data_IF_237858910280
#
_entry.id   IF_237858910280
#
_cell.length_a   1.000
_cell.length_b   1.000
_cell.length_c   1.000
_cell.angle_alpha   90.00
_cell.angle_beta   90.00
_cell.angle_gamma   90.00
#
_symmetry.space_group_name_H-M   'P 1'
#
loop_
_entity.id
_entity.type
_entity.pdbx_description
1 polymer ?
#
# COMPACT_ATOMS: atom_id res chain seq x y z
N UNK A 1 -16.84 -6.18 1.02
CA UNK A 1 -16.29 -5.14 0.09
C UNK A 1 -16.91 -3.83 -0.47
N UNK A 2 -18.82 -4.17 -0.42
CA UNK A 2 -19.43 -2.64 -0.26
C UNK A 2 -19.79 -2.22 0.59
N UNK A 3 -19.97 -3.10 1.75
CA UNK A 3 -19.78 -2.19 3.47
C UNK A 3 -18.92 -1.33 3.87
N UNK A 4 -17.65 -2.02 3.20
CA UNK A 4 -16.34 -1.03 3.91
C UNK A 4 -16.27 -0.23 2.72
N UNK A 5 -16.94 0.37 1.52
CA UNK A 5 -16.94 1.59 0.75
C UNK A 5 -17.42 2.23 1.70
N UNK A 6 -18.82 1.75 2.09
CA UNK A 6 -19.90 2.70 2.85
C UNK A 6 -19.79 3.16 4.57
N UNK A 7 -19.27 2.09 4.92
CA UNK A 7 -18.38 2.52 6.92
C UNK A 7 -17.47 3.63 5.97
N UNK A 8 -16.50 3.86 4.77
CA UNK A 8 -15.08 4.40 4.44
C UNK A 8 -16.04 6.20 4.20
N UNK A 9 -16.89 5.78 3.83
CA UNK A 9 -17.86 7.60 2.91
C UNK A 9 -17.86 7.94 3.85
N UNK A 10 -19.22 7.09 4.84
CA UNK A 10 -19.75 7.52 6.04
C UNK A 10 -18.43 7.77 6.90
N UNK A 11 -17.47 7.74 7.35
CA UNK A 11 -16.38 7.95 8.42
C UNK A 11 -15.80 9.51 8.12
N UNK A 12 -15.78 9.44 6.52
CA UNK A 12 -14.85 10.62 5.81
C UNK A 12 -16.13 11.74 5.89
N UNK A 13 -17.39 11.69 5.76
CA UNK A 13 -18.55 12.84 5.63
C UNK A 13 -18.34 12.82 6.87
N UNK A 14 -18.64 11.98 8.31
CA UNK A 14 -18.40 12.64 9.55
C UNK A 14 -17.54 13.69 9.94
N UNK A 15 -16.50 13.48 9.12
CA UNK A 15 -14.88 14.26 9.41
C UNK A 15 -15.20 15.49 8.87
N UNK A 16 -15.70 15.37 7.45
CA UNK A 16 -15.26 16.11 6.92
C UNK A 16 -16.20 16.94 6.05
N UNK A 17 -17.63 16.40 5.87
CA UNK A 17 -18.11 16.87 5.28
C UNK A 17 -19.20 18.11 5.99
N UNK A 18 -19.33 19.73 5.93
CA UNK A 18 -20.25 20.39 6.64
C UNK A 18 -21.16 20.32 6.68
N UNK A 19 -22.23 19.49 5.58
CA UNK A 19 -23.47 19.29 5.93
C UNK A 19 -23.88 18.44 5.95
N UNK A 20 -23.58 17.24 5.95
CA UNK A 20 -23.90 15.94 6.75
C UNK A 20 -24.44 15.76 7.83
N UNK A 21 -25.22 15.66 8.28
CA UNK A 21 -26.62 15.28 9.13
C UNK A 21 -26.21 16.89 10.07
N UNK A 22 -25.99 18.14 10.00
CA UNK A 22 -26.10 18.95 10.44
C UNK A 22 -26.58 20.21 9.84
N UNK A 23 -27.85 21.06 10.48
CA UNK A 23 -28.77 21.42 10.13
C UNK A 23 -27.83 23.19 10.00
N UNK A 24 -26.42 23.18 10.57
CA UNK A 24 -25.77 24.44 11.00
C UNK A 24 -24.65 24.08 10.96
N UNK A 25 -23.70 24.83 10.83
CA UNK A 25 -22.38 24.85 10.58
C UNK A 25 -21.70 24.10 12.03
N UNK A 26 -20.51 23.62 11.76
CA UNK A 26 -20.06 22.77 12.75
C UNK A 26 -19.05 23.28 13.78
N UNK A 27 -18.66 23.49 14.64
CA UNK A 27 -18.10 24.15 15.83
C UNK A 27 -16.72 24.55 15.64
N UNK A 28 -16.31 22.75 14.96
CA UNK A 28 -15.05 22.37 14.82
C UNK A 28 -14.36 22.76 13.14
N UNK A 29 -15.09 23.48 12.49
CA UNK A 29 -14.70 23.40 10.95
C UNK A 29 -13.70 23.70 10.47
N UNK A 30 -13.39 24.41 11.26
CA UNK A 30 -11.72 25.52 10.45
C UNK A 30 -10.61 23.77 10.90
N UNK A 31 -10.94 23.08 12.50
CA UNK A 31 -10.11 22.07 12.43
C UNK A 31 -10.27 21.00 12.34
N UNK A 32 -11.32 20.46 10.82
CA UNK A 32 -11.53 19.48 10.10
C UNK A 32 -10.79 19.92 9.01
N UNK A 33 -11.05 21.06 8.41
CA UNK A 33 -10.54 21.68 7.44
C UNK A 33 -9.27 21.76 7.03
N UNK A 34 -8.98 21.68 8.45
CA UNK A 34 -6.83 21.76 8.70
C UNK A 34 -6.66 20.27 8.41
N UNK A 35 -7.40 19.42 8.70
CA UNK A 35 -7.43 17.90 8.89
C UNK A 35 -7.45 17.50 7.66
N UNK A 36 -7.92 17.58 6.94
CA UNK A 36 -8.44 17.91 5.34
C UNK A 36 -7.27 18.08 4.15
N UNK A 37 -6.99 19.21 4.59
CA UNK A 37 -6.15 19.94 4.10
C UNK A 37 -4.56 18.89 4.12
N UNK A 38 -4.11 18.89 5.56
CA UNK A 38 -2.92 17.97 5.62
C UNK A 38 -3.11 16.63 5.26
N UNK A 39 -4.67 15.89 4.94
CA UNK A 39 -3.82 14.39 4.25
C UNK A 39 -4.08 14.99 2.58
N UNK A 40 -5.04 15.49 2.59
CA UNK A 40 -4.79 16.11 0.72
C UNK A 40 -3.67 16.04 0.40
N UNK A 41 -2.84 17.59 0.73
CA UNK A 41 -1.61 18.27 1.11
C UNK A 41 -0.50 16.81 0.68
N UNK A 42 -0.33 15.81 1.72
CA UNK A 42 0.52 14.58 1.95
C UNK A 42 0.03 13.67 0.13
N UNK A 43 -0.76 13.75 0.20
CA UNK A 43 -1.30 12.81 -1.27
C UNK A 43 -0.44 13.70 -2.37
N UNK A 44 -0.31 15.20 -2.68
CA UNK A 44 -0.67 16.07 -3.57
C UNK A 44 1.20 16.14 -3.29
N UNK A 45 2.16 16.27 -2.52
CA UNK A 45 3.06 16.11 -2.57
C UNK A 45 4.01 14.52 -2.78
N UNK A 46 3.06 13.99 -2.66
CA UNK A 46 3.85 12.39 -3.23
C UNK A 46 3.08 12.21 -4.60
N UNK A 47 2.57 12.98 -5.51
CA UNK A 47 2.05 12.40 -6.44
C UNK A 47 3.33 13.83 -7.70
N UNK A 48 3.83 14.56 -7.03
CA UNK A 48 4.61 15.47 -6.97
C UNK A 48 5.55 15.37 -7.61
N UNK A 49 6.18 14.47 -6.46
CA UNK A 49 7.53 13.73 -6.33
C UNK A 49 7.85 12.94 -6.69
N UNK A 50 6.66 11.69 -7.00
CA UNK A 50 7.14 10.72 -8.46
C UNK A 50 6.78 11.08 -10.18
N UNK A 51 6.65 12.60 -9.90
CA UNK A 51 6.02 12.80 -10.95
C UNK A 51 4.76 12.63 -11.80
N UNK A 52 3.64 12.41 -11.17
CA UNK A 52 2.64 11.88 -11.44
C UNK A 52 1.59 13.11 -11.38
N UNK A 53 2.24 14.40 -11.26
CA UNK A 53 1.49 15.44 -11.58
C UNK A 53 2.42 16.54 -12.24
N UNK A 54 2.14 17.15 -13.08
CA UNK A 54 3.24 18.57 -13.34
C UNK A 54 3.19 19.52 -12.01
N UNK A 55 4.35 20.32 -12.49
CA UNK A 55 4.12 21.50 -11.26
C UNK A 55 2.95 22.47 -11.35
N UNK A 56 2.99 22.79 -12.62
CA UNK A 56 1.50 23.63 -12.77
C UNK A 56 -0.27 22.79 -12.10
N UNK A 57 -0.09 21.81 -12.34
CA UNK A 57 -1.53 21.02 -11.62
C UNK A 57 -1.15 21.27 -10.44
N UNK A 58 0.13 20.61 -9.51
CA UNK A 58 -0.07 20.76 -8.22
C UNK A 58 -0.01 22.21 -7.49
N UNK A 59 0.66 23.24 -8.11
CA UNK A 59 0.48 24.86 -7.62
C UNK A 59 -1.11 25.37 -7.92
N UNK A 60 -1.66 24.51 -8.80
CA UNK A 60 -3.42 24.64 -8.77
C UNK A 60 -3.80 23.80 -7.34
N UNK A 61 -3.81 22.98 -7.50
CA UNK A 61 -4.45 21.91 -6.21
C UNK A 61 -3.67 22.66 -4.93
N UNK A 62 -2.72 23.11 -4.98
CA UNK A 62 -2.23 23.78 -3.07
C UNK A 62 -2.66 24.60 -3.41
N UNK A 63 -3.05 25.49 -4.05
CA UNK A 63 -3.68 27.16 -3.94
C UNK A 63 -5.38 26.51 -3.54
N UNK A 64 -6.13 25.77 -4.70
CA UNK A 64 -7.29 24.90 -3.99
C UNK A 64 -7.57 24.62 -2.24
N UNK A 65 -6.77 23.95 -2.11
CA UNK A 65 -6.44 23.42 -0.73
C UNK A 65 -6.40 24.57 0.61
N UNK A 66 -5.81 25.40 -0.21
CA UNK A 66 -6.02 27.01 0.99
C UNK A 66 -7.35 27.66 0.99
N UNK A 67 -7.86 27.28 0.20
CA UNK A 67 -9.56 28.07 0.11
C UNK A 67 -10.49 26.67 0.57
N UNK A 68 -10.30 25.99 0.92
CA UNK A 68 -11.50 24.88 2.06
C UNK A 68 -11.57 26.03 2.64
N UNK A 69 -11.65 26.91 3.47
CA UNK A 69 -12.29 27.91 4.64
C UNK A 69 -13.24 28.79 3.51
N UNK A 70 -13.38 28.96 2.66
CA UNK A 70 -14.71 29.19 1.98
C UNK A 70 -15.78 28.11 1.71
N UNK A 71 -15.52 27.28 1.88
CA UNK A 71 -16.70 26.09 1.46
C UNK A 71 -16.36 25.26 0.66
N UNK A 72 -17.26 23.75 0.67
CA UNK A 72 -17.01 22.94 -0.60
C UNK A 72 -17.43 21.95 -0.35
N UNK A 73 -17.47 21.44 -1.23
CA UNK A 73 -19.10 20.17 -1.51
C UNK A 73 -17.84 18.37 -1.84
N UNK A 74 -17.84 17.73 -0.76
CA UNK A 74 -17.28 16.35 -1.07
C UNK A 74 -18.30 15.23 -2.14
N UNK A 75 -17.67 14.34 -2.70
CA UNK A 75 -18.39 13.83 -3.61
C UNK A 75 -17.71 12.25 -3.78
N UNK A 76 -18.34 11.26 -4.13
CA UNK A 76 -17.75 9.86 -3.58
C UNK A 76 -17.72 9.38 -4.79
N UNK A 77 -16.96 8.84 -5.31
CA UNK A 77 -16.78 7.79 -6.81
C UNK A 77 -16.74 5.97 -6.23
N UNK A 78 -17.69 5.16 -6.31
CA UNK A 78 -17.64 3.94 -5.53
C UNK A 78 -16.76 3.11 -6.82
N UNK A 79 -15.61 3.19 -6.95
CA UNK A 79 -14.72 2.61 -7.48
C UNK A 79 -13.93 1.04 -6.96
N UNK A 80 -13.90 0.15 -7.65
CA UNK A 80 -12.83 -0.99 -7.22
C UNK A 80 -11.73 -1.37 -8.45
N UNK A 81 -10.96 -1.85 -8.31
CA UNK A 81 -9.69 -2.51 -8.95
C UNK A 81 -9.61 -4.16 -8.53
N UNK A 82 -9.84 -5.01 -9.23
CA UNK A 82 -9.60 -6.13 -8.94
C UNK A 82 -8.42 -6.89 -9.88
N UNK A 83 -7.39 -7.48 -9.30
CA UNK A 83 -6.40 -8.11 -10.38
C UNK A 83 -6.73 -9.65 -9.79
N UNK A 84 -7.21 -9.84 -10.61
CA UNK A 84 -7.14 -11.89 -10.11
C UNK A 84 -6.20 -12.35 -11.21
N UNK A 85 -5.06 -12.32 -11.34
CA UNK A 85 -4.50 -13.70 -11.93
C UNK A 85 -5.09 -15.07 -12.78
N UNK A 86 -5.83 -15.53 -11.68
CA UNK A 86 -6.99 -17.08 -12.50
C UNK A 86 -8.19 -16.41 -13.38
N UNK A 87 -8.25 -15.00 -13.38
CA UNK A 87 -9.22 -15.05 -14.42
C UNK A 87 -8.49 -15.18 -16.16
N UNK A 88 -10.05 -15.69 -16.37
CA UNK A 88 -9.45 -15.93 -17.87
C UNK A 88 -9.81 -14.98 -18.89
N UNK A 89 -10.44 -13.89 -18.49
CA UNK A 89 -11.32 -12.67 -19.19
C UNK A 89 -10.19 -11.54 -18.98
N UNK A 90 -9.52 -10.88 -20.12
CA UNK A 90 -7.96 -10.19 -20.18
C UNK A 90 -8.26 -8.97 -18.98
N UNK A 91 -10.03 -8.64 -19.09
CA UNK A 91 -10.59 -7.57 -18.25
C UNK A 91 -11.54 -7.61 -17.67
N UNK A 92 -12.87 -6.98 -17.09
CA UNK A 92 -14.47 -7.15 -16.72
C UNK A 92 -14.52 -5.79 -15.62
N UNK A 93 -15.30 -5.67 -16.93
CA UNK A 93 -16.48 -4.27 -16.14
C UNK A 93 -17.51 -4.85 -15.07
N UNK A 94 -17.61 -4.89 -13.99
CA UNK A 94 -19.33 -5.44 -13.22
C UNK A 94 -20.16 -3.95 -12.00
N UNK A 95 -21.05 -3.98 -12.38
CA UNK A 95 -21.74 -3.00 -11.90
C UNK A 95 -22.77 -3.58 -10.86
N UNK A 96 -22.10 -3.22 -9.19
CA UNK A 96 -23.10 -4.20 -8.51
C UNK A 96 -24.46 -3.37 -7.68
N UNK A 97 -23.86 -2.12 -7.68
CA UNK A 97 -25.05 -1.59 -7.88
C UNK A 97 -25.23 0.03 -8.55
N UNK A 98 -26.11 1.01 -8.65
CA UNK A 98 -26.58 2.25 -9.93
C UNK A 98 -25.09 3.08 -9.33
N UNK A 99 -24.31 2.68 -8.48
CA UNK A 99 -23.12 3.79 -8.03
C UNK A 99 -21.65 3.17 -7.77
N UNK A 100 -22.02 2.15 -7.74
CA UNK A 100 -20.66 1.01 -7.47
C UNK A 100 -19.90 0.19 -8.76
N UNK A 101 -18.70 0.46 -9.19
CA UNK A 101 -18.21 0.01 -10.91
C UNK A 101 -16.93 -0.45 -9.76
N UNK A 102 -16.79 -2.21 -10.58
CA UNK A 102 -15.38 -2.73 -10.54
C UNK A 102 -15.08 -3.05 -11.87
N UNK A 103 -13.90 -2.70 -11.52
CA UNK A 103 -12.97 -3.51 -12.72
C UNK A 103 -11.91 -4.63 -12.63
N UNK A 104 -12.05 -5.50 -12.95
CA UNK A 104 -11.23 -6.96 -12.85
C UNK A 104 -9.98 -6.99 -13.95
N UNK A 105 -9.04 -6.82 -13.63
CA UNK A 105 -8.05 -7.08 -14.69
C UNK A 105 -7.07 -8.33 -14.82
N UNK A 106 -7.69 -9.42 -15.46
CA UNK A 106 -6.90 -10.81 -15.29
C UNK A 106 -5.52 -10.93 -15.57
N UNK A 107 -4.62 -12.19 -15.74
CA UNK A 107 -3.48 -12.53 -15.42
C UNK A 107 -2.68 -12.16 -16.77
N UNK A 108 -3.72 -12.09 -18.08
CA UNK A 108 -3.02 -11.65 -19.73
C UNK A 108 -2.62 -9.76 -19.60
N UNK A 109 -3.93 -9.26 -18.95
CA UNK A 109 -3.62 -7.70 -18.57
C UNK A 109 -2.46 -7.58 -17.51
N UNK A 110 -2.48 -8.03 -16.33
CA UNK A 110 -1.60 -7.89 -15.73
C UNK A 110 -0.18 -7.99 -15.98
N UNK A 111 0.19 -9.18 -16.38
CA UNK A 111 1.27 -9.51 -17.68
C UNK A 111 1.82 -8.29 -18.46
N UNK A 112 0.71 -7.74 -19.25
CA UNK A 112 1.15 -6.56 -19.79
C UNK A 112 1.73 -5.43 -18.89
N UNK A 113 0.88 -5.42 -18.58
CA UNK A 113 1.23 -4.24 -17.33
C UNK A 113 2.20 -3.84 -16.58
N UNK A 114 2.81 -5.38 -15.86
CA UNK A 114 4.37 -5.70 -15.35
C UNK A 114 5.23 -5.45 -16.47
N UNK A 115 4.93 -5.90 -17.45
CA UNK A 115 6.59 -6.19 -18.14
C UNK A 115 6.96 -5.01 -18.40
N UNK A 116 8.51 -4.97 -18.17
CA UNK A 116 9.37 -3.65 -18.34
C UNK A 116 9.85 -3.49 -20.12
N UNK A 117 9.39 -4.26 -20.90
CA UNK A 117 9.20 -3.98 -22.19
C UNK A 117 8.28 -3.84 -23.04
N UNK A 118 7.11 -4.46 -22.81
CA UNK A 118 5.74 -3.77 -22.69
C UNK A 118 5.32 -2.14 -23.02
N UNK A 119 5.45 -1.89 -23.75
CA UNK A 119 4.98 -0.50 -23.88
C UNK A 119 3.83 -0.58 -23.90
N UNK A 120 3.54 -0.24 -22.47
CA UNK A 120 1.73 0.60 -21.76
C UNK A 120 2.18 1.85 -22.50
N UNK A 121 1.95 1.58 -23.62
CA UNK A 121 1.30 2.32 -24.80
C UNK A 121 -0.01 2.16 -24.52
N UNK A 122 -0.28 3.42 -23.62
CA UNK A 122 -2.01 3.32 -22.79
C UNK A 122 -3.20 3.46 -24.64
N UNK A 123 -2.36 3.22 -25.41
CA UNK A 123 -2.88 2.91 -27.05
C UNK A 123 -3.29 1.28 -27.25
N UNK A 124 -2.32 0.81 -26.81
CA UNK A 124 -2.55 -0.64 -27.64
C UNK A 124 -4.06 -1.49 -26.32
N UNK A 125 -4.42 -0.80 -25.41
CA UNK A 125 -5.66 -1.24 -24.97
C UNK A 125 -7.07 -1.16 -25.69
N UNK A 126 -6.87 -1.68 -27.00
CA UNK A 126 -7.80 -1.57 -27.71
C UNK A 126 -9.05 -2.62 -28.21
N UNK A 127 -9.43 -2.39 -26.42
CA UNK A 127 -11.28 -2.03 -26.95
C UNK A 127 -11.20 -1.37 -26.34
N UNK A 128 -11.87 -0.09 -27.28
CA UNK A 128 -12.23 1.08 -27.09
C UNK A 128 -13.67 1.43 -25.74
N UNK A 129 -14.29 0.09 -25.54
CA UNK A 129 -15.79 0.88 -24.67
C UNK A 129 -15.05 0.58 -22.98
N UNK A 130 -13.73 -0.59 -23.09
CA UNK A 130 -13.33 -0.47 -21.59
C UNK A 130 -12.52 0.11 -20.89
N UNK A 131 -11.32 1.61 -22.06
CA UNK A 131 -10.98 2.36 -21.55
C UNK A 131 -11.62 3.78 -21.84
N UNK A 132 -13.03 3.66 -22.47
CA UNK A 132 -14.09 4.73 -22.24
C UNK A 132 -14.50 4.76 -21.05
N UNK A 133 -15.01 3.61 -20.50
CA UNK A 133 -15.88 3.36 -19.30
C UNK A 133 -15.09 3.60 -17.81
N UNK A 134 -13.71 3.20 -17.78
CA UNK A 134 -12.15 3.38 -17.16
C UNK A 134 -12.06 4.76 -16.76
N UNK A 135 -11.79 5.52 -18.00
CA UNK A 135 -11.82 7.19 -18.39
C UNK A 135 -13.45 7.64 -17.65
N UNK A 136 -14.89 7.54 -18.00
CA UNK A 136 -15.69 7.69 -17.28
C UNK A 136 -15.82 7.87 -15.65
N UNK A 137 -15.09 6.52 -15.43
CA UNK A 137 -15.32 5.74 -14.05
C UNK A 137 -14.17 7.13 -13.18
N UNK A 138 -13.11 7.18 -13.61
CA UNK A 138 -12.30 7.83 -12.89
C UNK A 138 -12.02 9.44 -13.37
N UNK A 139 -12.84 10.23 -14.50
CA UNK A 139 -13.52 11.59 -14.34
C UNK A 139 -12.70 11.63 -15.94
N UNK A 140 -13.09 12.61 -16.73
CA UNK A 140 -12.56 12.89 -17.93
C UNK A 140 -11.45 13.98 -17.63
N UNK A 141 -10.17 13.94 -17.80
CA UNK A 141 -9.11 15.23 -18.08
C UNK A 141 -9.53 16.23 -18.51
N UNK A 142 -10.59 16.03 -19.29
CA UNK A 142 -11.62 17.26 -19.70
C UNK A 142 -12.73 17.36 -18.77
N UNK A 143 -12.74 17.38 -17.58
CA UNK A 143 -13.72 17.61 -16.56
C UNK A 143 -12.65 18.66 -15.47
N UNK A 144 -11.84 18.55 -15.88
CA UNK A 144 -10.37 19.23 -14.57
C UNK A 144 -9.99 20.61 -15.45
N UNK A 145 -9.95 20.23 -16.44
CA UNK A 145 -9.49 21.71 -17.17
C UNK A 145 -9.99 23.21 -17.07
N UNK A 146 -11.52 23.33 -17.41
CA UNK A 146 -12.49 24.52 -16.66
C UNK A 146 -12.20 24.32 -15.30
N UNK A 147 -12.38 23.79 -14.56
CA UNK A 147 -12.06 23.70 -13.35
C UNK A 147 -10.15 24.59 -12.65
N UNK A 148 -9.45 23.54 -13.25
CA UNK A 148 -8.30 24.51 -13.45
C UNK A 148 -8.09 26.15 -13.96
N UNK A 149 -8.97 25.91 -14.97
CA UNK A 149 -8.86 27.47 -15.66
C UNK A 149 -9.69 28.49 -15.28
N UNK A 150 -10.27 28.10 -14.55
CA UNK A 150 -11.59 28.33 -13.31
C UNK A 150 -10.47 29.61 -11.99
N UNK A 151 -9.97 28.19 -11.50
CA UNK A 151 -8.95 29.08 -10.43
C UNK A 151 -7.83 30.27 -11.03
N UNK A 152 -7.15 29.52 -12.09
CA UNK A 152 -5.98 30.43 -12.95
C UNK A 152 -6.60 32.02 -12.68
N UNK A 153 -7.75 32.24 -13.27
CA UNK A 153 -8.73 33.33 -13.24
C UNK A 153 -8.80 33.60 -12.03
N UNK A 154 -9.02 33.30 -11.22
CA UNK A 154 -9.61 34.07 -9.46
C UNK A 154 -8.03 34.30 -8.81
N UNK A 155 -7.12 33.20 -9.39
CA UNK A 155 -5.56 33.80 -8.86
C UNK A 155 -4.79 35.03 -9.11
N UNK A 156 -5.41 34.95 -10.52
CA UNK A 156 -4.73 36.27 -11.29
C UNK A 156 -5.11 37.60 -11.00
N UNK A 157 -6.87 37.66 -10.66
CA UNK A 157 -7.61 38.27 -10.33
C UNK A 157 -7.44 38.91 -8.32
N UNK A 158 -7.41 37.86 -8.20
CA UNK A 158 -6.98 38.19 -6.68
C UNK A 158 -5.38 39.01 -6.58
N UNK A 159 -4.10 38.69 -7.41
CA UNK A 159 -3.41 39.31 -7.05
C UNK A 159 -2.94 40.27 -8.05
N UNK A 160 -4.13 41.05 -9.05
CA UNK A 160 -4.22 42.04 -9.36
C UNK A 160 -5.17 43.35 -8.57
N UNK A 161 -6.26 42.75 -7.49
CA UNK A 161 -6.95 43.27 -6.56
C UNK A 161 -6.04 43.56 -5.35
N UNK A 162 -4.97 43.01 -5.50
CA UNK A 162 -3.78 43.51 -4.04
C UNK A 162 -2.90 44.54 -4.22
N UNK A 163 -2.64 44.68 -5.78
CA UNK A 163 -1.36 45.47 -6.01
C UNK A 163 -2.21 47.05 -6.77
N UNK A 164 -3.38 46.96 -6.37
CA UNK A 164 -4.11 48.06 -6.53
C UNK A 164 -4.66 49.28 -5.98
N UNK A 165 -3.89 49.25 -4.70
CA UNK A 165 -4.07 50.37 -3.52
C UNK A 165 -2.94 50.19 -2.51
N UNK A 166 -1.68 50.40 -2.98
CA UNK A 166 -1.14 51.12 -1.96
C UNK A 166 -0.29 52.00 -2.74
N UNK A 167 -0.21 53.54 -2.70
CA UNK A 167 0.58 54.29 -2.73
C UNK A 167 1.55 54.46 -1.45
N UNK A 168 2.96 54.61 -1.59
CA UNK A 168 4.29 54.97 -1.09
C UNK A 168 3.96 54.77 0.44
N UNK A 169 5.29 54.44 1.46
CA UNK A 169 6.44 55.27 2.18
C UNK A 169 5.55 54.75 3.68
N UNK A 170 5.73 53.60 3.95
CA UNK A 170 7.22 53.57 4.56
C UNK A 170 8.16 52.30 4.80
N UNK A 171 9.12 52.76 5.62
CA UNK A 171 10.56 51.52 5.95
C UNK A 171 10.24 50.52 6.58
N UNK A 172 10.51 49.26 6.23
CA UNK A 172 10.20 48.02 7.08
C UNK A 172 11.68 46.90 6.69
N UNK A 173 12.17 46.89 7.93
CA UNK A 173 13.64 46.32 8.30
C UNK A 173 13.96 44.97 7.36
N UNK A 174 14.88 44.99 6.99
CA UNK A 174 15.12 43.19 6.21
C UNK A 174 15.72 42.10 7.35
N UNK A 175 15.08 41.24 7.47
CA UNK A 175 15.43 40.32 8.45
C UNK A 175 15.61 39.32 7.81
N UNK A 176 17.05 38.94 7.21
CA UNK A 176 17.38 37.69 6.45
C UNK A 176 17.73 36.62 7.80
N UNK A 177 17.06 35.66 7.33
CA UNK A 177 17.15 34.24 8.52
C UNK A 177 18.11 33.96 7.04
N UNK A 178 19.43 33.48 7.98
CA UNK A 178 19.89 32.73 7.36
C UNK A 178 20.08 31.33 7.45
N UNK A 179 19.75 30.21 6.71
CA UNK A 179 19.93 29.16 6.80
C UNK A 179 21.26 28.49 6.20
N UNK A 180 22.46 27.75 6.65
CA UNK A 180 23.75 27.63 6.83
C UNK A 180 23.85 27.04 5.57
N UNK A 181 24.18 26.94 4.73
CA UNK A 181 24.65 26.22 3.41
C UNK A 181 26.51 25.91 3.98
N UNK A 182 26.95 24.57 4.20
CA UNK A 182 27.58 23.57 4.09
C UNK A 182 27.52 22.56 4.37
N UNK A 183 27.57 21.21 3.42
CA UNK A 183 28.64 21.21 2.23
C UNK A 183 28.24 19.93 1.56
N UNK A 184 27.85 20.73 0.29
CA UNK A 184 28.45 19.34 -0.65
C UNK A 184 29.06 20.15 -1.68
N UNK A 185 30.49 19.37 -2.21
CA UNK A 185 30.87 19.30 -3.56
C UNK A 185 31.63 17.55 -3.45
N UNK A 186 31.22 17.05 -4.36
CA UNK A 186 31.93 16.86 -5.33
C UNK A 186 31.14 15.77 -6.34
N UNK A 187 30.61 15.76 -7.49
CA UNK A 187 29.72 14.92 -7.96
C UNK A 187 30.20 15.51 -9.64
N UNK A 188 31.69 14.81 -9.90
CA UNK A 188 31.55 14.86 -11.55
C UNK A 188 30.77 13.92 -12.57
N UNK A 189 30.23 14.26 -13.80
CA UNK A 189 29.01 13.71 -14.51
C UNK A 189 30.33 12.96 -15.33
N UNK A 190 29.85 11.47 -15.43
CA UNK A 190 30.57 10.64 -15.90
C UNK A 190 29.48 9.13 -16.26
N UNK A 191 29.27 8.59 -17.68
CA UNK A 191 28.69 9.06 -19.19
C UNK A 191 27.52 7.70 -19.41
N UNK A 192 26.84 7.66 -19.64
CA UNK A 192 25.87 6.86 -20.41
C UNK A 192 26.71 5.26 -20.67
N UNK A 193 26.03 4.27 -20.48
CA UNK A 193 26.39 3.07 -20.97
C UNK A 193 26.01 2.33 -22.12
N UNK A 194 26.98 2.03 -22.85
CA UNK A 194 26.86 1.51 -24.26
C UNK A 194 26.20 0.39 -24.32
N UNK A 195 24.88 0.49 -25.32
CA UNK A 195 24.09 -1.06 -25.21
C UNK A 195 25.21 -2.10 -25.85
N UNK A 196 24.95 -3.21 -24.60
CA UNK A 196 25.13 -4.83 -25.48
C UNK A 196 25.18 -5.90 -23.87
N UNK A 197 24.99 -6.64 -23.80
CA UNK A 197 24.06 -7.71 -24.72
C UNK A 197 22.66 -8.68 -24.16
N UNK A 198 21.81 -9.14 -24.92
CA UNK A 198 21.30 -9.86 -24.72
C UNK A 198 21.16 -11.00 -24.05
N UNK A 199 20.55 -11.24 -22.82
CA UNK A 199 20.00 -12.47 -22.27
C UNK A 199 18.75 -12.55 -22.28
N UNK A 200 18.58 -13.32 -23.30
CA UNK A 200 17.00 -13.83 -23.25
C UNK A 200 17.10 -15.15 -22.29
N UNK A 201 16.13 -14.90 -21.16
CA UNK A 201 15.73 -16.15 -20.45
C UNK A 201 14.56 -16.72 -20.98
N UNK A 202 14.54 -16.93 -21.93
CA UNK A 202 13.21 -18.04 -22.11
C UNK A 202 13.53 -19.60 -21.33
N UNK A 203 13.11 -19.30 -20.59
CA UNK A 203 12.74 -20.98 -19.48
C UNK A 203 11.16 -20.97 -19.10
N UNK A 204 10.19 -21.50 -19.67
CA UNK A 204 9.03 -22.46 -18.96
C UNK A 204 9.70 -23.41 -17.98
N UNK A 205 10.21 -23.12 -16.82
CA UNK A 205 10.26 -23.95 -15.72
C UNK A 205 9.23 -24.44 -15.62
N UNK A 206 8.16 -25.64 -15.89
CA UNK A 206 7.22 -26.22 -15.28
C UNK A 206 7.67 -26.73 -13.88
N UNK A 207 7.26 -25.91 -12.71
CA UNK A 207 7.04 -26.28 -11.33
C UNK A 207 6.89 -27.82 -11.36
N UNK A 208 8.00 -28.51 -10.87
CA UNK A 208 8.09 -29.52 -10.97
C UNK A 208 7.54 -30.35 -8.84
N UNK A 209 5.93 -30.36 -9.38
CA UNK A 209 5.58 -30.02 -7.51
C UNK A 209 6.60 -31.77 -7.22
N UNK A 210 7.01 -31.90 -6.19
CA UNK A 210 7.87 -32.16 -5.16
C UNK A 210 6.94 -33.50 -4.62
N UNK A 211 7.07 -34.43 -5.33
CA UNK A 211 6.35 -35.78 -4.44
C UNK A 211 6.80 -36.24 -3.47
N UNK A 212 7.37 -35.41 -2.54
CA UNK A 212 7.30 -35.81 -0.76
C UNK A 212 5.78 -36.77 -0.63
N UNK A 213 5.81 -37.82 0.12
CA UNK A 213 4.33 -38.72 0.58
C UNK A 213 3.88 -37.59 1.47
N UNK A 214 2.80 -37.00 1.08
CA UNK A 214 1.98 -35.31 1.87
C UNK A 214 1.27 -36.21 3.23
N UNK A 215 2.18 -36.08 4.26
CA UNK A 215 1.48 -36.15 5.32
C UNK A 215 0.09 -35.58 5.27
N UNK A 216 -1.06 -36.26 5.72
CA UNK A 216 -2.24 -35.74 5.32
C UNK A 216 -2.46 -34.88 6.05
N UNK A 217 -2.74 -33.50 5.93
CA UNK A 217 -2.87 -32.20 6.83
C UNK A 217 -3.37 -32.13 7.85
N UNK A 218 -3.32 -32.30 8.94
CA UNK A 218 -4.56 -32.11 10.22
C UNK A 218 -5.05 -30.77 10.10
N UNK A 219 -6.26 -30.98 10.51
CA UNK A 219 -7.15 -29.68 10.59
C UNK A 219 -7.57 -28.67 11.74
N UNK A 220 -6.33 -27.96 12.38
CA UNK A 220 -7.20 -27.35 13.87
C UNK A 220 -8.38 -27.52 14.09
N UNK A 221 -8.65 -27.62 15.59
CA UNK A 221 -9.65 -27.43 16.33
C UNK A 221 -9.62 -25.87 17.02
N UNK A 222 -10.75 -25.02 17.17
CA UNK A 222 -10.98 -24.03 17.66
C UNK A 222 -12.09 -23.67 18.58
N UNK A 223 -11.91 -23.00 19.55
CA UNK A 223 -13.69 -22.96 20.19
C UNK A 223 -13.68 -21.22 20.01
N UNK A 224 -12.82 -20.50 19.64
CA UNK A 224 -13.01 -19.07 19.52
C UNK A 224 -12.73 -18.50 17.97
N UNK A 225 -13.19 -17.87 17.56
CA UNK A 225 -12.58 -17.25 16.25
C UNK A 225 -12.95 -15.73 16.22
N UNK A 226 -11.65 -14.88 15.98
CA UNK A 226 -11.63 -13.84 16.01
C UNK A 226 -11.46 -13.33 14.29
N UNK A 227 -12.39 -12.24 14.38
CA UNK A 227 -12.13 -11.39 12.73
C UNK A 227 -13.33 -11.36 12.00
N UNK A 228 -13.74 -12.77 12.10
CA UNK A 228 -15.09 -12.91 11.74
C UNK A 228 -16.10 -13.34 12.49
N UNK A 229 -17.28 -13.66 12.28
CA UNK A 229 -18.85 -13.86 13.11
C UNK A 229 -18.98 -15.46 12.37
N UNK A 230 -18.80 -15.38 10.87
CA UNK A 230 -19.03 -16.58 10.11
C UNK A 230 -17.58 -17.28 9.98
N UNK A 231 -18.08 -19.10 9.65
CA UNK A 231 -16.78 -19.31 9.01
C UNK A 231 -15.58 -18.77 8.01
N UNK A 232 -14.52 -19.80 8.82
CA UNK A 232 -13.79 -18.77 7.91
C UNK A 232 -13.08 -20.29 7.02
N UNK A 233 -12.61 -19.54 6.07
CA UNK A 233 -11.95 -20.24 4.70
C UNK A 233 -10.72 -20.35 4.89
N UNK A 234 -9.70 -19.52 5.88
CA UNK A 234 -8.62 -19.68 6.10
C UNK A 234 -8.63 -18.79 7.49
N UNK A 235 -7.73 -19.89 8.21
CA UNK A 235 -7.40 -19.17 9.85
C UNK A 235 -5.83 -19.79 10.49
N UNK A 236 -6.10 -18.97 11.47
CA UNK A 236 -4.80 -19.84 12.51
C UNK A 236 -5.08 -19.78 13.93
N UNK A 237 -4.41 -20.64 14.75
CA UNK A 237 -4.61 -20.89 15.62
C UNK A 237 -3.10 -19.77 16.67
N UNK A 238 -3.79 -18.72 16.91
CA UNK A 238 -3.40 -17.43 17.79
C UNK A 238 -2.26 -17.82 19.40
N UNK A 239 -3.37 -18.52 20.02
CA UNK A 239 -3.22 -19.39 21.16
C UNK A 239 -4.34 -19.62 22.26
N UNK A 240 -4.12 -19.73 23.54
CA UNK A 240 -4.91 -19.70 24.31
C UNK A 240 -5.37 -18.90 25.25
N UNK A 241 -6.43 -19.10 25.88
CA UNK A 241 -7.11 -18.21 26.79
C UNK A 241 -6.49 -18.93 28.14
N UNK A 242 -6.73 -17.96 29.33
CA UNK A 242 -6.38 -18.27 30.54
C UNK A 242 -7.44 -19.44 31.01
N UNK A 243 -8.45 -19.86 30.13
CA UNK A 243 -9.54 -20.73 30.28
C UNK A 243 -9.37 -22.09 29.41
N UNK A 244 -8.01 -21.95 29.18
CA UNK A 244 -7.56 -22.84 28.28
C UNK A 244 -8.51 -23.36 26.70
N UNK A 245 -9.20 -22.20 26.29
CA UNK A 245 -9.70 -21.94 24.95
C UNK A 245 -8.71 -21.91 23.67
N UNK A 246 -8.77 -22.67 22.60
CA UNK A 246 -8.15 -22.40 21.82
C UNK A 246 -8.68 -21.32 21.01
N UNK A 247 -7.99 -20.19 20.73
CA UNK A 247 -8.49 -18.82 20.09
C UNK A 247 -7.58 -19.13 18.67
N UNK A 248 -8.48 -18.94 17.24
CA UNK A 248 -8.20 -18.72 16.02
C UNK A 248 -8.63 -17.39 15.77
N UNK A 249 -7.57 -17.02 14.57
CA UNK A 249 -7.72 -15.82 13.59
C UNK A 249 -8.15 -16.39 12.67
N UNK A 250 -9.08 -14.91 12.05
CA UNK A 250 -9.74 -15.29 10.63
C UNK A 250 -8.40 -14.75 9.62
N UNK A 251 -8.36 -14.92 9.08
CA UNK A 251 -6.77 -15.04 7.74
C UNK A 251 -7.48 -14.98 6.45
N UNK A 252 -8.82 -15.06 6.13
CA UNK A 252 -9.62 -14.78 5.26
C UNK A 252 -10.30 -13.79 4.57
N UNK A 253 -10.39 -12.35 5.35
CA UNK A 253 -11.00 -11.78 5.05
C UNK A 253 -9.69 -9.93 5.23
N UNK A 254 -9.91 -9.33 4.96
CA UNK A 254 -8.61 -8.09 5.19
C UNK A 254 -8.65 -7.17 6.13
N UNK A 255 -7.40 -7.91 7.17
CA UNK A 255 -7.45 -8.00 8.29
C UNK A 255 -6.52 -6.32 8.78
N UNK A 256 -6.97 -6.04 9.31
CA UNK A 256 -5.95 -4.62 9.51
C UNK A 256 -5.53 -4.83 11.52
N UNK A 257 -4.36 -5.15 11.36
CA UNK A 257 -3.96 -5.87 13.01
C UNK A 257 -2.53 -4.49 13.26
N UNK A 258 -3.19 -4.09 14.28
CA UNK A 258 -1.97 -3.20 15.34
C UNK A 258 -1.74 -3.76 16.87
N UNK A 259 -0.34 -4.23 17.31
CA UNK A 259 0.31 -4.73 17.94
C UNK A 259 1.23 -3.85 18.85
N UNK A 260 0.71 -3.87 20.08
CA UNK A 260 1.05 -3.08 21.03
C UNK A 260 1.50 -3.60 21.91
N UNK A 261 2.57 -3.07 22.78
CA UNK A 261 3.18 -3.96 23.96
C UNK A 261 4.76 -3.49 24.23
N UNK A 262 5.12 -3.82 25.56
CA UNK A 262 6.55 -3.52 25.80
C UNK A 262 7.56 -4.17 25.14
N UNK A 263 8.84 -3.83 24.99
CA UNK A 263 10.13 -4.28 24.05
C UNK A 263 10.05 -5.96 25.12
N UNK A 264 10.35 -6.93 24.43
CA UNK A 264 10.18 -8.45 25.04
C UNK A 264 8.70 -8.90 24.48
N UNK A 265 7.74 -8.04 24.73
CA UNK A 265 6.30 -8.58 25.26
C UNK A 265 5.91 -9.24 23.80
N UNK A 266 6.44 -10.19 23.05
CA UNK A 266 6.40 -10.83 21.94
C UNK A 266 5.41 -10.04 20.25
N UNK A 267 5.49 -8.70 20.30
CA UNK A 267 5.12 -8.38 19.20
C UNK A 267 5.34 -8.46 18.01
N UNK A 268 6.99 -8.68 17.45
CA UNK A 268 7.58 -9.47 16.40
C UNK A 268 7.26 -10.60 16.72
N UNK A 269 6.86 -11.77 17.64
CA UNK A 269 7.00 -12.63 17.09
C UNK A 269 5.42 -13.49 16.81
N UNK A 270 4.19 -12.32 17.17
CA UNK A 270 2.97 -12.62 17.41
C UNK A 270 2.83 -11.82 15.86
N UNK A 271 3.05 -10.94 14.72
CA UNK A 271 3.78 -11.06 13.72
C UNK A 271 4.02 -12.11 12.91
N UNK A 272 4.93 -12.52 13.12
CA UNK A 272 5.99 -13.69 12.68
C UNK A 272 5.20 -14.94 12.40
N UNK A 273 4.21 -15.09 13.57
CA UNK A 273 3.29 -16.68 13.30
C UNK A 273 2.30 -16.07 12.57
N UNK A 274 1.62 -15.33 12.64
CA UNK A 274 0.81 -14.21 11.53
C UNK A 274 1.29 -14.62 10.19
N UNK A 275 2.39 -14.16 10.55
CA UNK A 275 3.02 -14.09 8.64
C UNK A 275 3.00 -15.97 8.39
N UNK A 276 3.91 -16.54 8.92
CA UNK A 276 4.10 -18.10 8.83
C UNK A 276 2.50 -18.47 8.65
N UNK A 277 1.39 -18.47 9.50
CA UNK A 277 -0.30 -18.86 9.03
C UNK A 277 -1.02 -18.70 7.84
N UNK A 278 0.06 -17.74 6.87
CA UNK A 278 -0.52 -17.18 5.89
C UNK A 278 0.43 -17.57 4.62
N UNK A 279 1.75 -17.59 4.83
CA UNK A 279 2.76 -18.49 3.63
C UNK A 279 2.71 -19.93 3.74
N UNK A 280 2.72 -20.41 4.89
CA UNK A 280 2.72 -21.99 5.10
C UNK A 280 1.70 -22.50 5.47
N UNK A 281 1.62 -23.98 5.19
CA UNK A 281 0.63 -24.44 5.49
C UNK A 281 1.17 -25.95 6.78
N UNK A 282 0.34 -25.30 8.16
CA UNK A 282 1.16 -26.29 9.31
C UNK A 282 -0.13 -26.91 9.95
N UNK A 283 0.28 -27.97 9.77
CA UNK A 283 -0.88 -29.50 10.38
C UNK A 283 -1.05 -28.65 12.24
N UNK A 284 -2.01 -28.78 12.63
CA UNK A 284 -2.71 -28.38 13.81
C UNK A 284 -2.62 -26.71 14.36
N UNK A 285 -2.45 -26.34 13.19
CA UNK A 285 -1.95 -24.71 13.53
C UNK A 285 -2.80 -23.85 12.81
N UNK A 286 -2.88 -24.00 11.31
CA UNK A 286 -3.68 -23.42 10.37
C UNK A 286 -4.25 -24.08 9.19
N UNK A 287 -5.10 -23.46 8.69
CA UNK A 287 -5.65 -23.86 7.55
C UNK A 287 -5.64 -22.79 6.45
N UNK A 288 -4.90 -22.89 4.86
CA UNK A 288 -4.42 -22.60 3.93
C UNK A 288 -4.66 -23.15 3.16
N UNK A 289 -5.98 -22.32 1.94
CA UNK A 289 -6.01 -22.82 0.86
C UNK A 289 -5.37 -23.40 0.01
N UNK A 290 -3.87 -21.61 -0.43
CA UNK A 290 -3.19 -21.27 -0.93
C UNK A 290 -2.31 -20.35 -0.21
N UNK A 291 -1.26 -20.73 -0.57
CA UNK A 291 -0.20 -19.48 0.21
C UNK A 291 -0.30 -18.10 -0.52
N UNK A 292 0.10 -17.07 0.49
CA UNK A 292 -0.02 -15.74 0.24
C UNK A 292 1.15 -15.16 0.02
N UNK A 293 1.65 -13.98 -0.84
CA UNK A 293 2.94 -13.48 -0.60
C UNK A 293 2.87 -12.63 0.59
N UNK A 294 3.76 -12.24 1.27
CA UNK A 294 4.15 -11.80 2.28
C UNK A 294 4.95 -10.52 2.20
N UNK A 295 4.48 -9.21 2.10
CA UNK A 295 5.66 -7.93 2.31
C UNK A 295 5.77 -7.50 3.78
N UNK A 296 6.76 -7.04 4.07
CA UNK A 296 7.36 -6.70 5.07
C UNK A 296 8.33 -5.45 5.29
N UNK A 297 7.65 -4.38 5.52
CA UNK A 297 8.69 -2.87 5.19
C UNK A 297 9.00 -3.48 7.10
N UNK A 298 10.14 -3.28 6.98
CA UNK A 298 10.87 -3.05 8.55
C UNK A 298 11.44 -1.56 8.59
N UNK A 299 10.58 -0.81 9.34
CA UNK A 299 10.98 0.51 9.59
C UNK A 299 12.02 0.57 10.87
N UNK A 300 12.98 0.95 10.68
CA UNK A 300 13.96 1.37 11.98
C UNK A 300 14.91 2.99 11.92
N UNK A 301 14.36 3.57 13.04
CA UNK A 301 15.24 5.24 12.44
C UNK A 301 16.76 4.67 12.63
N UNK A 302 16.83 3.65 13.41
CA UNK A 302 18.75 3.06 12.92
C UNK A 302 18.59 2.46 12.07
N UNK A 303 19.90 1.59 11.59
CA UNK A 303 20.29 0.40 10.52
C UNK A 303 20.50 -0.68 11.78
N UNK A 304 20.64 -0.69 13.11
CA UNK A 304 21.84 -1.58 13.92
C UNK A 304 20.82 -2.73 14.16
N UNK A 305 19.35 -2.63 13.81
CA UNK A 305 18.70 -3.06 14.15
C UNK A 305 18.15 -4.43 13.19
N UNK A 306 18.52 -5.48 13.24
CA UNK A 306 18.28 -7.58 12.61
C UNK A 306 16.97 -7.33 12.09
N UNK A 307 16.53 -7.21 11.28
CA UNK A 307 15.09 -8.15 10.67
C UNK A 307 14.81 -9.00 11.35
N UNK A 308 13.86 -9.51 12.35
CA UNK A 308 13.59 -10.37 12.88
C UNK A 308 13.71 -11.90 11.88
N UNK A 309 12.71 -11.25 11.30
CA UNK A 309 12.00 -11.98 9.88
C UNK A 309 13.04 -12.45 8.78
N UNK A 310 14.38 -12.17 8.65
CA UNK A 310 15.52 -13.35 8.20
C UNK A 310 15.52 -14.34 8.27
N UNK A 311 15.01 -14.58 10.03
CA UNK A 311 15.25 -15.91 10.85
C UNK A 311 14.28 -16.76 10.14
N UNK A 312 13.44 -16.52 9.57
CA UNK A 312 12.07 -17.42 8.98
C UNK A 312 12.40 -18.65 8.48
N UNK A 313 13.96 -18.43 7.50
CA UNK A 313 13.99 -19.38 6.68
C UNK A 313 15.26 -20.65 7.85
N UNK A 314 14.91 -20.83 9.02
CA UNK A 314 15.28 -21.67 9.86
C UNK A 314 14.08 -22.19 10.96
N UNK A 315 13.59 -23.50 10.77
CA UNK A 315 13.51 -24.03 12.16
C UNK A 315 13.87 -23.28 13.33
N UNK A 316 12.46 -23.29 14.03
CA UNK A 316 12.35 -23.02 15.93
C UNK A 316 13.68 -24.14 16.40
N UNK A 317 14.79 -23.95 17.04
CA UNK A 317 15.53 -24.84 17.66
C UNK A 317 16.07 -24.58 19.04
N UNK A 318 15.00 -23.78 19.58
CA UNK A 318 14.94 -23.45 21.53
C UNK A 318 13.84 -24.79 21.48
N UNK A 319 14.45 -25.80 22.26
CA UNK A 319 13.93 -27.27 22.70
C UNK A 319 13.17 -26.59 23.86
N UNK A 320 13.09 -25.95 24.85
CA UNK A 320 11.60 -25.66 25.71
C UNK A 320 10.82 -25.27 24.77
N UNK A 321 10.44 -24.24 23.99
CA UNK A 321 9.68 -23.34 22.72
C UNK A 321 8.74 -24.95 21.97
N UNK A 322 10.01 -25.57 21.81
CA UNK A 322 9.32 -26.88 20.87
C UNK A 322 8.78 -27.86 21.50
N UNK A 323 8.91 -27.75 22.73
CA UNK A 323 7.74 -28.86 23.57
C UNK A 323 6.99 -28.08 23.62
N UNK A 324 6.49 -27.09 24.23
CA UNK A 324 5.65 -26.12 24.42
C UNK A 324 3.84 -26.56 23.00
N UNK A 325 5.23 -26.05 21.85
CA UNK A 325 4.01 -26.61 20.53
C UNK A 325 3.77 -27.36 20.76
N UNK A 326 4.82 -28.54 20.71
CA UNK A 326 4.13 -30.16 20.55
C UNK A 326 3.46 -30.33 21.98
N UNK A 327 3.41 -29.77 23.04
CA UNK A 327 2.25 -30.36 23.78
C UNK A 327 1.04 -29.49 23.73
N UNK A 328 1.37 -28.71 23.59
CA UNK A 328 -0.24 -27.52 23.83
C UNK A 328 -0.66 -27.62 22.26
N UNK A 329 -0.57 -27.50 21.31
CA UNK A 329 -1.09 -27.53 20.15
C UNK A 329 -0.87 -28.57 19.00
N UNK A 330 0.45 -29.46 19.22
CA UNK A 330 0.58 -30.91 18.21
C UNK A 330 1.41 -30.31 17.02
N UNK A 331 2.06 -29.35 17.37
CA UNK A 331 2.58 -28.88 15.93
C UNK A 331 4.12 -29.27 16.00
N UNK A 332 4.65 -29.91 14.67
CA UNK A 332 5.91 -29.85 14.72
C UNK A 332 6.47 -28.03 13.75
N UNK A 333 7.64 -27.92 14.16
CA UNK A 333 8.44 -26.91 13.79
C UNK A 333 9.22 -27.09 12.38
N UNK A 334 8.88 -25.80 11.34
CA UNK A 334 8.78 -25.97 10.12
C UNK A 334 9.66 -24.22 9.53
N UNK A 335 10.07 -24.40 8.61
CA UNK A 335 10.76 -23.01 7.93
C UNK A 335 10.12 -22.43 7.15
N UNK A 336 9.83 -21.08 6.54
CA UNK A 336 9.50 -20.83 5.25
C UNK A 336 10.82 -20.46 4.40
N UNK A 337 11.15 -21.16 3.00
CA UNK A 337 12.11 -21.56 2.24
C UNK A 337 12.31 -20.14 1.56
N UNK A 338 11.27 -19.35 1.05
CA UNK A 338 11.25 -18.43 -0.07
C UNK A 338 11.17 -17.09 0.50
N UNK A 339 12.14 -16.47 1.05
CA UNK A 339 12.61 -15.69 1.82
C UNK A 339 13.49 -14.75 0.37
N UNK A 340 13.27 -13.35 0.51
CA UNK A 340 13.93 -12.34 -0.82
C UNK A 340 14.18 -11.17 0.41
N UNK A 341 15.24 -10.59 0.03
CA UNK A 341 15.65 -9.39 1.02
C UNK A 341 15.63 -8.26 -0.50
N UNK A 342 14.87 -7.22 -0.30
CA UNK A 342 14.70 -5.82 -1.19
C UNK A 342 15.26 -4.54 -0.13
N UNK A 343 16.13 -4.30 -1.16
CA UNK A 343 16.96 -3.15 -0.71
C UNK A 343 17.80 -1.23 -1.53
N UNK A 344 17.45 -0.67 -1.47
CA UNK A 344 18.30 0.21 -2.36
C UNK A 344 19.16 -0.49 -2.67
N UNK A 345 19.56 0.01 -4.22
CA UNK A 345 20.86 0.08 -4.94
C UNK A 345 22.39 -0.37 -4.61
N UNK A 346 22.74 0.83 -3.69
CA UNK A 346 23.96 1.37 -3.12
C UNK A 346 24.12 0.42 -2.00
N UNK A 347 22.99 -0.26 -1.70
CA UNK A 347 23.87 -1.53 -0.06
C UNK A 347 23.35 -2.85 -0.55
N UNK A 348 23.37 -3.31 -1.73
CA UNK A 348 23.24 -4.74 -2.02
C UNK A 348 24.15 -5.56 -1.59
N UNK A 349 25.44 -4.79 -2.06
CA UNK A 349 26.94 -5.40 -1.31
C UNK A 349 27.07 -6.10 0.44
N UNK A 350 26.38 -5.08 0.82
CA UNK A 350 26.58 -4.60 2.42
C UNK A 350 25.42 -5.39 2.69
N UNK A 351 24.16 -6.19 2.26
CA UNK A 351 23.43 -6.46 2.68
C UNK A 351 23.31 -8.10 2.23
N UNK A 352 24.16 -8.87 1.22
CA UNK A 352 24.33 -9.76 0.69
C UNK A 352 25.81 -10.09 1.60
N UNK A 353 26.78 -9.69 2.43
CA UNK A 353 27.43 -10.22 3.13
C UNK A 353 27.02 -10.13 4.47
N UNK A 354 26.13 -9.39 4.78
CA UNK A 354 24.99 -9.80 6.32
C UNK A 354 24.46 -11.13 6.35
N UNK A 355 23.56 -11.34 5.18
CA UNK A 355 22.71 -12.14 4.96
C UNK A 355 23.02 -13.02 3.29
N UNK A 356 24.10 -14.22 4.06
CA UNK A 356 24.75 -14.91 2.83
C UNK A 356 23.73 -15.98 1.82
N UNK A 357 22.42 -16.63 3.30
CA UNK A 357 21.74 -17.45 2.70
C UNK A 357 20.66 -16.78 2.37
N UNK A 358 20.26 -15.57 2.32
CA UNK A 358 18.69 -15.12 1.94
C UNK A 358 19.36 -14.20 0.28
N UNK A 359 18.28 -14.39 -0.84
CA UNK A 359 18.63 -13.88 -2.30
C UNK A 359 18.37 -12.26 -1.55
N UNK A 360 19.08 -11.67 -2.06
CA UNK A 360 19.16 -10.03 -2.00
C UNK A 360 19.05 -9.39 -3.37
N UNK A 361 17.93 -8.57 -3.41
CA UNK A 361 17.82 -7.59 -4.69
C UNK A 361 17.47 -6.36 -4.49
N UNK A 362 17.77 -5.15 -5.77
CA UNK A 362 17.08 -3.95 -5.54
C UNK A 362 15.94 -3.84 -5.58
N UNK A 363 15.54 -2.83 -4.50
CA UNK A 363 14.10 -2.83 -4.72
C UNK A 363 14.03 -1.55 -5.75
N UNK A 364 13.22 -1.77 -6.79
CA UNK A 364 13.08 -0.94 -7.97
C UNK A 364 11.66 -1.09 -8.01
N UNK A 365 11.27 0.24 -7.67
CA UNK A 365 9.74 0.78 -8.19
C UNK A 365 10.57 1.06 -9.87
N UNK A 366 10.11 0.56 -10.77
CA UNK A 366 10.47 0.85 -12.41
C UNK A 366 8.86 0.95 -12.33
N UNK A 367 8.56 2.66 -12.24
CA UNK A 367 7.22 3.14 -12.96
C UNK A 367 7.71 3.79 -14.40
N UNK A 368 7.38 3.17 -15.28
CA UNK A 368 7.77 3.99 -16.73
C UNK A 368 6.63 5.37 -16.44
N UNK A 369 7.52 6.44 -17.10
CA UNK A 369 6.94 7.74 -17.62
C UNK A 369 6.66 7.89 -18.79
#
# INVERSE_FOLDING_TARGET
MLDQIENTIEALRNHFDSGYNNSFDRLDREIKNKELKSLLTFYLDRANRYEYLSDNAYNQYLAFMQKLDAGFTIRFKRLGLIFDFAAKERHKKTVLDNDSTFFTFGGKLIDDILDPYSDLNTKRLEESDFDKDLNKAFGNKNELKPFMQKFKSKLENEIETDLGGLDTDETIEENKIIVDETSMNDISPYPEPEHTEAHSIAAEEKISISNEPSKEHILPEYDILIGKTSPSEQFGILGESILQKKIAIDLSETNTISLFGVQGGGKSYTIGTISEMVLKQFSNINLLPSPLAGVIFHYSESMDYEPEFTSMILPNDKENELAKLKARYGAEPDNIEDVIILTPKDKIEERKAEYPSITVLPIALILKN
#
